data_IF_092308675075
#
_entry.id   IF_092308675075
#
_cell.length_a   1.000
_cell.length_b   1.000
_cell.length_c   1.000
_cell.angle_alpha   90.00
_cell.angle_beta   90.00
_cell.angle_gamma   90.00
#
_symmetry.space_group_name_H-M   'P 1'
#
loop_
_entity.id
_entity.type
_entity.pdbx_description
1 polymer ?
#
# COMPACT_ATOMS: atom_id res chain seq x y z
N UNK A 1 -1.55 23.65 -7.43
CA UNK A 1 -1.81 24.54 -6.63
C UNK A 1 -1.55 25.76 -7.08
N UNK A 2 0.02 26.32 -7.04
CA UNK A 2 0.63 27.34 -7.62
C UNK A 2 -0.35 27.82 -9.30
N UNK A 3 -0.11 26.82 -9.47
CA UNK A 3 -0.54 27.00 -10.95
C UNK A 3 -1.97 26.56 -11.52
N UNK A 4 -2.53 26.14 -10.30
CA UNK A 4 -4.15 26.42 -10.63
C UNK A 4 -4.86 27.51 -9.90
N UNK A 5 -3.88 28.37 -9.13
CA UNK A 5 -4.49 30.33 -8.86
C UNK A 5 -4.96 29.55 -7.05
N UNK A 6 -4.82 28.45 -6.84
CA UNK A 6 -5.59 27.77 -5.44
C UNK A 6 -4.50 28.73 -4.60
N UNK A 7 -3.23 29.46 -4.67
CA UNK A 7 -2.59 29.20 -3.47
C UNK A 7 -1.74 30.93 -4.08
N UNK A 8 -1.68 31.65 -3.18
CA UNK A 8 -0.98 33.13 -3.60
C UNK A 8 0.21 33.32 -3.93
N UNK A 9 0.97 33.38 -5.78
CA UNK A 9 2.00 33.71 -6.06
C UNK A 9 2.98 34.38 -4.62
N UNK A 10 2.86 35.70 -4.49
CA UNK A 10 4.05 36.32 -3.33
C UNK A 10 4.17 35.53 -2.05
N UNK A 11 3.17 34.54 -1.68
CA UNK A 11 3.55 34.19 -0.22
C UNK A 11 4.25 33.07 -0.47
N UNK A 12 4.00 32.40 -2.04
CA UNK A 12 5.07 30.94 -2.29
C UNK A 12 6.33 31.60 -2.25
N UNK A 13 6.63 32.63 -3.19
CA UNK A 13 7.84 33.01 -3.31
C UNK A 13 8.70 33.45 -1.94
N UNK A 14 7.74 33.91 -0.84
CA UNK A 14 8.67 34.44 0.55
C UNK A 14 8.45 32.82 1.30
N UNK A 15 7.86 32.02 1.71
CA UNK A 15 7.80 30.51 1.85
C UNK A 15 9.11 29.90 1.09
N UNK A 16 9.09 29.88 -0.25
CA UNK A 16 10.33 29.28 -0.91
C UNK A 16 11.65 29.24 -1.24
N UNK A 17 11.77 29.94 -0.10
CA UNK A 17 13.04 30.72 -0.49
C UNK A 17 14.55 29.52 -0.49
N UNK A 18 14.25 28.70 0.72
CA UNK A 18 14.83 26.96 1.21
C UNK A 18 13.62 26.07 0.77
N UNK A 19 13.53 25.56 -0.02
CA UNK A 19 12.61 24.10 0.38
C UNK A 19 13.40 22.87 1.25
N UNK A 20 12.56 22.75 2.13
CA UNK A 20 13.21 21.43 3.01
C UNK A 20 12.10 20.76 2.33
N UNK A 21 12.64 19.62 1.48
CA UNK A 21 12.22 18.69 1.27
C UNK A 21 12.30 17.37 2.17
N UNK A 22 11.01 16.73 2.69
CA UNK A 22 10.98 15.40 3.64
C UNK A 22 10.58 14.32 2.55
N UNK A 23 11.55 13.87 2.53
CA UNK A 23 11.56 12.45 1.73
C UNK A 23 10.76 11.24 2.64
N UNK A 24 9.61 10.78 2.13
CA UNK A 24 8.58 9.74 2.61
C UNK A 24 9.34 8.46 2.85
N UNK A 25 8.43 8.32 3.97
CA UNK A 25 9.20 6.66 4.60
C UNK A 25 9.92 6.12 3.92
N UNK A 26 9.35 5.50 2.46
CA UNK A 26 9.45 4.17 1.91
C UNK A 26 10.85 4.73 0.85
N UNK A 27 11.42 6.12 0.85
CA UNK A 27 12.88 6.60 0.71
C UNK A 27 13.81 6.56 1.64
N UNK A 28 13.52 5.97 2.86
CA UNK A 28 14.44 6.44 4.38
C UNK A 28 13.97 5.12 5.10
N UNK A 29 13.97 3.77 4.30
CA UNK A 29 13.85 2.37 5.31
C UNK A 29 15.04 2.27 5.91
N UNK A 30 15.99 2.13 6.18
CA UNK A 30 16.62 2.11 6.78
C UNK A 30 16.59 2.96 8.40
N UNK A 31 15.66 4.12 8.26
CA UNK A 31 15.43 4.44 9.37
C UNK A 31 14.39 4.06 10.39
N UNK A 32 13.44 3.21 9.65
CA UNK A 32 12.37 2.21 9.93
C UNK A 32 12.56 1.19 11.72
N UNK A 33 13.89 0.88 11.72
CA UNK A 33 14.30 0.10 12.82
C UNK A 33 14.41 0.80 14.12
N UNK A 34 15.01 2.23 13.88
CA UNK A 34 15.04 2.82 14.46
C UNK A 34 13.69 4.13 15.37
N UNK A 35 12.61 4.15 14.49
CA UNK A 35 11.49 5.05 14.53
C UNK A 35 10.80 3.57 15.58
N UNK A 36 11.02 2.38 14.95
CA UNK A 36 10.11 1.63 15.73
C UNK A 36 10.48 1.79 16.78
N UNK A 37 11.37 1.41 17.74
CA UNK A 37 11.98 1.39 18.70
C UNK A 37 11.60 2.35 19.52
N UNK A 38 11.82 3.59 19.14
CA UNK A 38 11.21 5.05 19.64
C UNK A 38 9.91 4.96 19.74
N UNK A 39 8.76 4.54 18.65
CA UNK A 39 7.88 4.87 18.83
C UNK A 39 6.96 3.59 20.11
N UNK A 40 7.36 2.25 20.21
CA UNK A 40 7.50 1.29 20.75
C UNK A 40 7.89 1.37 22.39
N UNK A 41 8.57 2.12 22.78
CA UNK A 41 9.54 2.85 23.75
C UNK A 41 8.27 3.91 24.43
N UNK A 42 7.76 4.69 23.53
CA UNK A 42 7.14 6.11 23.80
C UNK A 42 6.07 5.81 24.28
N UNK A 43 5.19 4.85 23.47
CA UNK A 43 3.61 4.21 23.66
C UNK A 43 3.51 3.29 24.65
N UNK A 44 4.38 2.28 25.13
CA UNK A 44 4.93 1.49 26.64
C UNK A 44 5.09 2.71 27.61
N UNK A 45 5.56 3.43 27.76
CA UNK A 45 6.07 4.35 28.76
C UNK A 45 4.30 5.31 29.18
N UNK A 46 3.56 5.89 28.02
CA UNK A 46 2.69 6.39 27.92
C UNK A 46 1.72 5.67 28.52
N UNK A 47 1.37 4.40 28.12
CA UNK A 47 0.53 3.30 28.58
C UNK A 47 1.02 2.29 29.96
N UNK A 48 1.57 2.93 30.41
CA UNK A 48 2.20 2.11 31.66
C UNK A 48 2.44 0.18 31.34
N UNK A 49 2.74 -0.14 30.21
CA UNK A 49 3.17 -1.42 29.85
C UNK A 49 4.61 -1.20 29.19
N UNK A 50 5.34 -2.61 29.42
CA UNK A 50 6.77 -3.04 29.33
C UNK A 50 7.13 -4.15 27.93
N UNK A 51 7.84 -3.58 27.21
CA UNK A 51 8.13 -4.08 26.05
C UNK A 51 9.42 -3.78 25.79
N UNK A 52 9.75 -5.09 25.85
CA UNK A 52 11.60 -5.10 25.80
C UNK A 52 11.86 -5.53 24.50
N UNK A 53 10.75 -6.40 23.92
CA UNK A 53 11.31 -7.48 22.54
C UNK A 53 10.61 -6.77 21.55
N UNK A 54 11.03 -6.87 20.15
CA UNK A 54 11.06 -6.50 19.32
C UNK A 54 10.88 -7.67 17.93
N UNK A 55 9.80 -8.66 18.10
CA UNK A 55 10.16 -9.64 16.77
C UNK A 55 11.42 -9.46 15.93
N UNK A 56 12.02 -10.35 15.57
CA UNK A 56 13.12 -9.65 14.22
C UNK A 56 12.01 -10.27 13.06
N UNK A 57 11.13 -10.76 12.96
CA UNK A 57 10.08 -11.06 11.98
C UNK A 57 9.33 -9.82 11.65
N UNK A 58 8.78 -9.11 12.96
CA UNK A 58 8.10 -7.90 12.67
C UNK A 58 8.85 -6.74 12.20
N UNK A 59 10.27 -6.43 12.36
CA UNK A 59 10.86 -5.55 12.34
C UNK A 59 11.05 -6.12 10.46
N UNK A 60 11.29 -6.92 10.41
CA UNK A 60 11.61 -7.44 8.80
C UNK A 60 9.77 -7.04 8.04
N UNK A 61 9.36 -7.60 8.31
CA UNK A 61 7.80 -7.38 7.44
C UNK A 61 7.74 -5.86 7.59
N UNK A 62 8.10 -5.31 8.99
CA UNK A 62 7.81 -3.65 8.66
C UNK A 62 8.54 -2.46 7.99
N UNK A 63 10.15 -3.35 7.70
CA UNK A 63 11.21 -2.92 7.10
C UNK A 63 10.68 -3.27 5.43
N UNK A 64 10.12 -3.84 5.06
CA UNK A 64 9.61 -5.16 3.58
C UNK A 64 8.48 -3.90 2.91
N UNK A 65 7.69 -3.53 4.17
CA UNK A 65 6.61 -3.14 3.87
C UNK A 65 6.65 -1.68 2.54
N UNK A 66 5.83 -1.54 1.70
CA UNK A 66 5.72 -0.47 0.74
C UNK A 66 4.76 0.92 1.57
N UNK A 67 5.10 1.46 2.46
CA UNK A 67 4.52 2.53 3.52
C UNK A 67 3.92 3.92 2.55
N UNK A 68 2.84 3.76 2.26
CA UNK A 68 2.27 4.74 1.60
C UNK A 68 1.82 6.04 1.85
N UNK A 69 1.76 5.88 3.41
CA UNK A 69 2.28 7.89 3.91
C UNK A 69 3.45 7.91 4.89
N UNK A 70 3.45 8.77 5.22
CA UNK A 70 4.23 9.47 5.95
C UNK A 70 4.37 8.27 7.51
N UNK A 71 5.70 8.70 8.45
CA UNK A 71 6.28 8.67 9.34
C UNK A 71 4.73 8.06 10.82
N UNK A 72 3.65 9.09 10.18
CA UNK A 72 2.24 8.55 11.07
C UNK A 72 2.05 7.17 10.62
N UNK A 73 1.88 6.84 9.75
CA UNK A 73 1.50 5.59 9.85
C UNK A 73 2.10 4.19 10.68
N UNK A 74 3.25 4.64 10.04
CA UNK A 74 4.01 3.51 11.07
C UNK A 74 3.88 4.03 12.56
N UNK A 75 4.11 5.63 13.10
CA UNK A 75 3.40 5.94 14.41
C UNK A 75 2.25 4.98 14.95
N UNK A 76 1.25 5.32 14.08
CA UNK A 76 -0.48 4.51 14.13
C UNK A 76 -0.13 3.17 14.44
N UNK A 77 0.24 2.63 13.92
CA UNK A 77 0.58 1.26 13.87
C UNK A 77 0.90 0.64 14.97
N UNK A 78 2.36 1.37 15.41
CA UNK A 78 2.77 0.76 16.75
C UNK A 78 2.04 1.28 17.76
N UNK A 79 1.51 2.23 17.64
CA UNK A 79 0.48 2.49 18.66
C UNK A 79 -0.59 1.42 18.66
N UNK A 80 -1.41 1.23 17.74
CA UNK A 80 -2.47 -0.31 18.09
C UNK A 80 -1.20 -1.25 18.48
N UNK A 81 -0.58 -1.64 18.38
CA UNK A 81 0.31 -2.69 18.12
C UNK A 81 0.71 -3.04 19.85
N UNK A 82 1.07 -1.94 20.01
CA UNK A 82 1.51 -1.41 21.61
C UNK A 82 -0.03 -1.74 22.27
N UNK A 83 -0.99 -1.44 21.93
CA UNK A 83 -2.38 -1.50 22.74
C UNK A 83 -2.62 -3.08 23.33
N UNK A 84 -2.90 -3.53 21.51
CA UNK A 84 -3.13 -5.02 21.51
C UNK A 84 -2.09 -6.03 22.06
N UNK A 85 -0.83 -5.57 22.41
CA UNK A 85 0.22 -6.35 22.80
C UNK A 85 -0.28 -7.00 24.31
N UNK A 86 -0.28 -8.03 24.77
CA UNK A 86 -0.42 -8.31 26.09
C UNK A 86 0.79 -9.42 26.35
N UNK A 87 1.92 -8.10 26.61
CA UNK A 87 3.03 -9.56 27.17
C UNK A 87 4.18 -8.20 27.42
N UNK A 88 5.50 -8.62 26.81
CA UNK A 88 6.99 -7.81 27.04
C UNK A 88 6.94 -8.19 25.43
N UNK A 89 6.50 -8.64 24.42
CA UNK A 89 7.07 -8.62 23.25
C UNK A 89 5.79 -7.79 22.74
N UNK A 90 6.42 -7.20 21.41
CA UNK A 90 5.51 -6.13 20.34
C UNK A 90 4.55 -7.14 19.42
N UNK A 91 3.64 -7.24 19.66
CA UNK A 91 2.73 -7.98 18.43
C UNK A 91 2.36 -7.38 17.61
N UNK A 92 2.70 -7.26 16.25
CA UNK A 92 2.25 -6.23 15.57
C UNK A 92 1.13 -7.49 14.82
N UNK A 93 0.09 -7.17 14.14
CA UNK A 93 -0.59 -7.90 13.25
C UNK A 93 -0.34 -7.73 11.72
N UNK A 94 0.55 -8.16 11.71
CA UNK A 94 1.03 -8.59 9.93
C UNK A 94 -0.36 -8.55 8.93
N UNK A 95 -1.53 -9.09 9.39
CA UNK A 95 -2.85 -9.04 8.41
C UNK A 95 -3.01 -7.41 8.04
N UNK A 96 -3.36 -6.95 8.68
CA UNK A 96 -3.86 -5.36 8.86
C UNK A 96 -2.93 -4.27 7.90
N UNK A 97 -1.25 -4.50 7.93
CA UNK A 97 -0.47 -3.87 6.82
C UNK A 97 -0.77 -4.12 5.68
N UNK A 98 -1.37 -5.82 5.38
CA UNK A 98 -1.65 -5.90 3.85
C UNK A 98 -3.50 -4.86 3.78
N UNK A 99 -3.58 -5.28 4.49
CA UNK A 99 -5.36 -4.19 4.51
C UNK A 99 -4.99 -2.77 4.54
N UNK A 100 -4.02 -2.12 4.74
CA UNK A 100 -4.00 -1.02 4.41
C UNK A 100 -2.85 -0.57 3.36
N UNK A 101 -2.47 -1.40 2.74
CA UNK A 101 -1.84 -1.24 1.59
C UNK A 101 -2.75 -1.31 0.40
N UNK A 102 -3.74 -2.39 0.50
CA UNK A 102 -4.92 -2.01 -0.14
C UNK A 102 -6.06 -1.30 -0.35
N UNK A 103 -6.17 -0.45 0.83
CA UNK A 103 -6.91 0.34 1.26
C UNK A 103 -6.06 2.18 0.26
N UNK A 104 -4.69 2.07 0.51
CA UNK A 104 -4.13 3.18 -0.10
C UNK A 104 -3.83 3.33 -1.61
N UNK A 105 -4.23 1.68 -2.27
CA UNK A 105 -4.28 1.78 -3.60
C UNK A 105 -5.38 1.51 -4.34
N UNK A 106 -6.39 2.49 -3.60
CA UNK A 106 -7.66 3.06 -3.92
C UNK A 106 -7.32 4.65 -4.72
N UNK A 107 -6.01 4.44 -6.00
CA UNK A 107 -6.12 5.08 -7.13
C UNK A 107 -7.98 4.83 -7.77
N UNK A 108 -8.64 5.67 -7.58
CA UNK A 108 -10.30 6.00 -8.39
C UNK A 108 -9.48 5.38 -10.05
N UNK A 109 -9.15 4.23 -10.26
CA UNK A 109 -9.03 3.57 -11.45
C UNK A 109 -10.25 3.46 -12.04
N UNK A 110 -10.15 4.37 -13.10
CA UNK A 110 -10.92 3.90 -13.83
C UNK A 110 -11.69 2.69 -13.97
N UNK A 111 -13.19 2.68 -13.95
CA UNK A 111 -13.53 1.58 -14.56
C UNK A 111 -12.88 0.94 -15.23
N UNK A 112 -12.74 1.46 -16.86
CA UNK A 112 -11.56 0.37 -17.32
C UNK A 112 -10.38 -0.16 -17.28
N UNK A 113 -9.51 0.72 -16.15
CA UNK A 113 -8.23 0.28 -15.74
C UNK A 113 -8.62 -0.76 -14.80
N UNK A 114 -9.74 -0.80 -13.73
CA UNK A 114 -10.35 -2.11 -13.03
C UNK A 114 -10.48 -3.26 -13.77
N UNK A 115 -11.36 -3.13 -14.84
CA UNK A 115 -12.36 -4.16 -15.46
C UNK A 115 -10.78 -5.19 -16.39
N UNK A 116 -9.50 -3.95 -16.92
CA UNK A 116 -8.50 -4.36 -17.58
C UNK A 116 -7.63 -5.42 -16.62
N UNK A 117 -7.64 -4.86 -15.48
CA UNK A 117 -6.69 -5.67 -14.22
C UNK A 117 -7.51 -6.92 -14.22
N UNK A 118 -8.66 -7.28 -13.73
CA UNK A 118 -9.58 -8.58 -13.57
C UNK A 118 -9.60 -9.34 -14.28
N UNK A 119 -9.74 -8.42 -16.28
CA UNK A 119 -9.85 -9.56 -17.44
C UNK A 119 -7.72 -10.47 -17.47
N UNK A 120 -7.09 -9.87 -16.78
CA UNK A 120 -5.53 -10.08 -17.15
C UNK A 120 -5.52 -11.11 -15.89
N UNK A 121 -5.92 -10.58 -14.73
CA UNK A 121 -5.76 -11.80 -13.50
C UNK A 121 -6.32 -13.25 -14.49
N UNK A 122 -7.71 -12.91 -14.69
CA UNK A 122 -8.44 -14.13 -15.17
C UNK A 122 -8.00 -14.74 -16.46
N UNK A 123 -7.37 -13.96 -17.13
CA UNK A 123 -6.31 -14.92 -18.15
C UNK A 123 -5.21 -15.67 -17.79
N UNK A 124 -4.13 -15.05 -17.41
CA UNK A 124 -3.18 -15.57 -15.90
C UNK A 124 -4.03 -16.99 -15.71
N UNK A 125 -4.79 -16.83 -14.91
CA UNK A 125 -5.40 -17.94 -13.64
C UNK A 125 -5.95 -19.38 -14.95
N UNK A 126 -6.47 -18.91 -16.48
CA UNK A 126 -6.55 -19.12 -17.17
C UNK A 126 -5.36 -20.17 -18.49
N UNK A 127 -3.72 -19.44 -17.68
CA UNK A 127 -2.68 -19.78 -18.88
C UNK A 127 -3.16 -19.57 -20.24
N UNK A 128 -3.93 -17.98 -20.73
CA UNK A 128 -4.03 -17.28 -21.84
C UNK A 128 -5.07 -18.21 -22.44
N UNK A 129 -5.89 -19.31 -22.42
CA UNK A 129 -7.14 -19.97 -22.41
C UNK A 129 -8.08 -19.29 -22.65
N UNK A 130 -8.84 -18.55 -23.71
CA UNK A 130 -9.64 -17.34 -24.24
C UNK A 130 -11.23 -18.42 -23.89
N UNK A 131 -11.15 -19.48 -24.04
CA UNK A 131 -12.69 -19.86 -24.03
C UNK A 131 -12.53 -21.95 -24.02
N UNK A 132 -13.63 -22.67 -23.79
CA UNK A 132 -13.43 -23.77 -23.67
C UNK A 132 -14.01 -24.25 -21.98
N UNK A 133 -13.81 -25.19 -21.39
CA UNK A 133 -14.39 -25.44 -19.72
C UNK A 133 -13.90 -24.60 -19.08
N UNK A 134 -12.47 -24.46 -19.38
CA UNK A 134 -11.21 -24.14 -18.14
C UNK A 134 -10.82 -22.76 -18.86
N UNK A 135 -11.72 -22.08 -19.82
CA UNK A 135 -11.04 -20.66 -20.21
C UNK A 135 -11.32 -19.48 -19.40
N UNK A 136 -10.92 -18.54 -19.42
CA UNK A 136 -11.29 -16.89 -19.09
C UNK A 136 -12.47 -16.53 -19.23
N UNK A 137 -12.88 -16.94 -20.01
CA UNK A 137 -14.58 -16.66 -20.46
C UNK A 137 -15.36 -17.07 -19.77
N UNK A 138 -14.94 -18.43 -19.36
CA UNK A 138 -15.80 -19.02 -18.15
C UNK A 138 -15.62 -18.26 -16.88
N UNK A 139 -14.42 -18.22 -16.45
CA UNK A 139 -14.18 -17.75 -15.41
C UNK A 139 -14.97 -16.57 -14.86
N UNK A 140 -14.99 -15.64 -15.91
CA UNK A 140 -15.41 -14.45 -15.84
C UNK A 140 -17.09 -14.21 -16.30
N UNK A 141 -17.48 -15.55 -16.83
CA UNK A 141 -19.11 -15.54 -16.73
C UNK A 141 -19.09 -14.42 -17.68
N UNK A 142 -18.77 -14.51 -18.97
CA UNK A 142 -18.64 -13.96 -20.30
C UNK A 142 -19.04 -14.84 -21.41
N UNK A 143 -19.25 -14.64 -22.48
CA UNK A 143 -18.98 -15.07 -23.53
C UNK A 143 -18.28 -14.91 -24.79
N UNK A 144 -17.16 -15.86 -24.89
CA UNK A 144 -16.05 -15.79 -25.65
C UNK A 144 -15.73 -14.43 -26.41
N UNK A 145 -16.92 -14.42 -27.39
CA UNK A 145 -16.70 -13.38 -28.22
C UNK A 145 -16.73 -11.78 -27.50
N UNK A 146 -17.48 -11.65 -26.22
CA UNK A 146 -17.54 -10.60 -25.54
C UNK A 146 -16.22 -10.48 -24.65
N UNK A 147 -15.41 -11.05 -24.27
CA UNK A 147 -14.24 -11.43 -23.73
C UNK A 147 -12.97 -11.49 -24.93
N UNK A 148 -13.28 -11.40 -26.18
CA UNK A 148 -12.23 -10.69 -27.03
C UNK A 148 -12.28 -9.32 -27.43
N UNK A 149 -13.56 -9.00 -27.65
CA UNK A 149 -14.35 -7.64 -27.83
C UNK A 149 -13.64 -6.89 -26.53
N UNK A 150 -13.65 -7.05 -25.17
CA UNK A 150 -13.03 -6.55 -24.54
C UNK A 150 -11.56 -6.26 -24.39
N UNK A 151 -10.69 -7.51 -24.55
CA UNK A 151 -9.11 -7.63 -25.14
C UNK A 151 -8.89 -6.53 -25.94
N UNK A 152 -9.50 -6.58 -27.08
CA UNK A 152 -9.45 -5.81 -27.79
C UNK A 152 -9.40 -4.17 -27.92
N UNK A 153 -10.50 -3.60 -27.23
CA UNK A 153 -10.79 -2.21 -26.32
C UNK A 153 -9.78 -1.97 -25.00
N UNK A 154 -9.30 -2.86 -24.54
CA UNK A 154 -8.26 -2.98 -23.52
C UNK A 154 -6.83 -2.74 -23.97
N UNK A 155 -6.58 -3.45 -24.77
CA UNK A 155 -5.32 -3.40 -25.45
C UNK A 155 -4.35 -5.03 -24.66
N UNK A 156 -5.29 -5.69 -24.78
CA UNK A 156 -4.88 -6.95 -23.62
C UNK A 156 -4.42 -8.18 -25.10
N UNK A 157 -3.26 -8.23 -24.59
CA UNK A 157 -2.41 -9.22 -25.80
C UNK A 157 -1.63 -10.31 -24.60
N UNK A 158 -0.95 -11.36 -25.22
CA UNK A 158 -0.68 -12.58 -24.65
C UNK A 158 0.93 -11.95 -24.49
N UNK A 159 1.57 -11.84 -23.34
CA UNK A 159 2.98 -11.47 -23.15
C UNK A 159 3.51 -12.73 -23.80
N UNK A 160 4.51 -12.21 -24.46
CA UNK A 160 5.45 -13.10 -25.93
C UNK A 160 6.58 -13.86 -25.01
#
# INVERSE_FOLDING_TARGET
MVADKQFRNDLYYRLNVFPIVSPPLRGRQEDIPQLVRYFAQKFARRMNKHIETIPTDTMTALSRYHWPGNVRELENLIERAVILSQGTELHVPLPELKATAIEGTSFVTTLEAAEREHIVRALQAAKWIIGGPSGAAVKLGMKRTTLQSRMQKLGISRPS
#
